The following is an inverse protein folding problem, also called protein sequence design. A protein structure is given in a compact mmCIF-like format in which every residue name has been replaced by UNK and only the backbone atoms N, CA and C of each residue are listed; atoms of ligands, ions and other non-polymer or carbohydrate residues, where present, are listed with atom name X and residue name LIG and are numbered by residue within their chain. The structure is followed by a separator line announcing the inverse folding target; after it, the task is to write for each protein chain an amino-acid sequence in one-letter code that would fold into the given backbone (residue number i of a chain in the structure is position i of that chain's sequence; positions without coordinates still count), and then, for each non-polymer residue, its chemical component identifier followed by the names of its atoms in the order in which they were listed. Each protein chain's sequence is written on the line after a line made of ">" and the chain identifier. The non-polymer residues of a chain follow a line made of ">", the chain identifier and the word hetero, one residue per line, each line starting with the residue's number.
data_IF_150423399198
#
_entry.id   IF_150423399198
#
_cell.length_a   1.000
_cell.length_b   1.000
_cell.length_c   1.000
_cell.angle_alpha   90.00
_cell.angle_beta   90.00
_cell.angle_gamma   90.00
#
_symmetry.space_group_name_H-M   'P 1'
#
loop_
_entity.id
_entity.type
_entity.pdbx_description
1 polymer ?
#
# COMPACT_ATOMS: atom_id res chain seq x y z
N UNK A 1 -1.84 8.19 -1.73
CA UNK A 1 -1.14 6.27 -1.28
C UNK A 1 -1.87 5.33 -1.33
N UNK A 2 -1.59 4.06 -1.83
CA UNK A 2 -1.51 3.38 -1.33
C UNK A 2 -0.66 2.34 -0.49
N UNK A 3 -0.93 1.39 0.41
CA UNK A 3 -0.62 0.70 1.43
C UNK A 3 -0.95 -0.35 1.93
N UNK A 4 0.14 -1.51 1.33
CA UNK A 4 0.21 -2.99 1.62
C UNK A 4 0.80 -3.17 2.92
N UNK A 5 0.10 -3.60 3.30
CA UNK A 5 1.10 -4.46 5.18
C UNK A 5 0.78 -5.56 5.38
N UNK A 6 1.38 -5.85 6.58
CA UNK A 6 1.06 -7.35 7.42
C UNK A 6 -0.47 -6.76 8.26
N UNK A 7 -0.58 -5.35 8.17
CA UNK A 7 -1.95 -4.76 9.34
C UNK A 7 -3.15 -5.41 7.99
N UNK A 8 -2.58 -4.77 7.04
CA UNK A 8 -3.99 -4.98 5.93
C UNK A 8 -3.63 -3.82 4.76
N UNK A 9 -4.68 -3.90 4.00
CA UNK A 9 -4.67 -2.85 2.51
C UNK A 9 -4.91 -1.62 2.85
N UNK A 10 -4.59 -0.38 2.91
CA UNK A 10 -5.07 1.01 3.06
C UNK A 10 -5.34 1.83 1.80
N UNK A 11 -5.73 3.08 1.57
CA UNK A 11 -5.46 4.17 0.42
C UNK A 11 -5.71 5.28 1.63
N UNK A 12 -4.90 6.15 1.41
CA UNK A 12 -4.09 7.26 2.43
C UNK A 12 -4.45 8.28 1.36
N UNK A 13 -5.33 9.33 1.67
CA UNK A 13 -5.99 10.68 0.92
C UNK A 13 -6.13 11.78 2.01
N UNK A 14 -5.43 12.49 1.55
CA UNK A 14 -6.52 14.23 2.10
C UNK A 14 -7.57 14.50 1.11
N UNK A 15 -8.62 14.56 1.94
CA UNK A 15 -9.85 15.28 1.18
C UNK A 15 -9.59 16.91 0.68
N UNK A 16 -10.16 17.28 0.15
CA UNK A 16 -10.16 18.59 -0.06
C UNK A 16 -10.84 19.53 1.11
N UNK A 17 -10.49 20.46 2.16
CA UNK A 17 -10.48 21.33 3.15
C UNK A 17 -10.36 20.75 4.31
N UNK A 18 -10.05 19.18 4.37
CA UNK A 18 -9.19 18.65 5.17
C UNK A 18 -8.32 18.88 5.96
N UNK A 19 -7.98 18.72 6.98
CA UNK A 19 -6.66 18.69 8.25
C UNK A 19 -5.51 17.68 7.75
N UNK A 20 -6.34 15.98 7.95
CA UNK A 20 -5.98 15.59 8.71
C UNK A 20 -5.87 14.51 7.68
N UNK A 21 -5.21 12.83 7.53
CA UNK A 21 -5.25 12.46 6.29
C UNK A 21 -6.56 11.06 6.55
N UNK A 22 -7.19 11.08 5.69
CA UNK A 22 -8.37 9.55 5.55
C UNK A 22 -7.81 8.59 5.42
N UNK A 23 -7.83 7.63 6.40
CA UNK A 23 -7.02 5.67 6.31
C UNK A 23 -8.51 5.20 5.61
N UNK A 24 -8.72 5.04 4.24
CA UNK A 24 -9.62 4.20 3.66
C UNK A 24 -9.11 2.61 4.28
N UNK A 25 -10.26 1.89 4.45
CA UNK A 25 -10.18 0.36 4.35
C UNK A 25 -11.46 0.12 3.60
N UNK A 26 -11.65 -1.52 3.31
CA UNK A 26 -12.04 -2.62 2.43
C UNK A 26 -12.95 -3.39 4.17
N UNK A 27 -11.58 -3.36 5.10
CA UNK A 27 -11.99 -4.15 5.92
C UNK A 27 -11.78 -3.52 7.17
N UNK A 28 -13.43 -3.43 7.68
CA UNK A 28 -12.97 -2.68 9.40
C UNK A 28 -11.82 -3.29 10.39
N UNK A 29 -11.37 -4.27 10.22
CA UNK A 29 -10.39 -4.96 11.19
C UNK A 29 -8.65 -5.05 10.54
N UNK A 30 -8.80 -4.24 9.11
CA UNK A 30 -7.39 -3.89 9.06
C UNK A 30 -7.10 -2.42 9.84
N UNK A 31 -8.18 -1.38 9.92
CA UNK A 31 -8.30 -0.35 10.34
C UNK A 31 -7.52 -0.64 12.43
N UNK A 32 -8.57 -1.46 12.11
CA UNK A 32 -8.02 -1.57 14.00
C UNK A 32 -6.91 -2.47 14.52
N UNK A 33 -6.44 -3.26 13.56
CA UNK A 33 -4.97 -3.79 13.54
C UNK A 33 -4.23 -2.62 13.53
N UNK A 34 -3.79 -2.01 12.24
CA UNK A 34 -3.36 -0.70 11.85
C UNK A 34 -2.50 0.16 13.24
N UNK A 35 -4.31 0.64 13.88
CA UNK A 35 -3.98 1.30 14.96
C UNK A 35 -3.44 0.72 16.19
N UNK A 36 -3.76 -1.22 16.32
CA UNK A 36 -3.03 -1.87 17.34
C UNK A 36 -1.09 -1.50 16.92
N UNK A 37 -1.36 -1.92 15.91
CA UNK A 37 0.48 -2.24 15.52
C UNK A 37 1.10 -0.96 15.26
N UNK A 38 1.02 0.22 14.95
CA UNK A 38 1.36 1.40 14.33
C UNK A 38 1.12 2.59 14.44
N UNK A 39 -0.06 2.81 14.54
CA UNK A 39 -0.90 4.05 14.67
C UNK A 39 -1.96 4.09 15.89
N UNK A 40 -1.62 4.40 16.97
CA UNK A 40 -2.87 4.54 17.90
C UNK A 40 -3.27 5.64 17.56
N UNK A 41 -3.33 6.44 17.47
CA UNK A 41 -3.40 8.01 17.29
C UNK A 41 -4.27 7.90 16.05
N UNK A 42 -4.82 7.08 15.28
CA UNK A 42 -5.69 7.04 14.48
C UNK A 42 -7.38 6.68 14.71
N UNK A 43 -7.88 7.54 14.20
CA UNK A 43 -9.60 7.86 14.93
C UNK A 43 -10.45 6.49 15.19
N UNK A 44 -11.09 6.87 15.93
CA UNK A 44 -11.90 5.67 15.34
C UNK A 44 -12.31 5.07 14.22
N UNK A 45 -13.02 3.83 13.99
CA UNK A 45 -13.22 3.47 12.92
C UNK A 45 -15.15 3.76 11.99
N UNK A 46 -15.18 4.36 11.67
CA UNK A 46 -16.67 4.56 10.72
C UNK A 46 -16.53 4.01 9.83
N UNK A 47 -18.00 3.81 9.30
CA UNK A 47 -18.82 3.51 8.02
C UNK A 47 -19.17 4.42 6.99
N UNK A 48 -18.98 4.08 5.58
CA UNK A 48 -19.18 4.75 4.79
C UNK A 48 -19.52 4.12 3.55
N UNK A 49 -21.56 4.13 3.31
CA UNK A 49 -21.98 3.52 3.19
C UNK A 49 -21.74 3.58 1.51
N UNK A 50 -21.57 2.95 -0.15
CA UNK A 50 -21.92 3.46 -1.13
C UNK A 50 -20.30 3.85 -1.80
N UNK A 51 -19.48 3.73 -1.38
CA UNK A 51 -18.25 3.80 -1.80
C UNK A 51 -16.85 2.49 -1.51
N UNK A 52 -15.89 2.43 -2.58
CA UNK A 52 -15.17 1.37 -2.56
C UNK A 52 -14.34 0.97 -1.71
N UNK A 53 -14.26 1.75 -0.61
CA UNK A 53 -13.83 1.41 1.11
C UNK A 53 -14.96 2.12 1.87
N UNK A 54 -15.79 1.05 1.87
CA UNK A 54 -16.74 1.15 3.38
C UNK A 54 -16.24 1.55 4.50
N UNK A 55 -15.22 1.54 5.10
CA UNK A 55 -14.53 1.97 6.28
C UNK A 55 -13.43 3.03 6.58
N UNK A 56 -13.23 3.58 7.59
CA UNK A 56 -12.63 4.90 7.35
C UNK A 56 -12.15 5.20 8.89
N UNK A 57 -10.53 5.84 9.03
CA UNK A 57 -10.65 6.30 10.11
C UNK A 57 -9.68 7.71 9.67
N UNK A 58 -9.34 8.87 10.32
CA UNK A 58 -8.65 9.93 9.94
C UNK A 58 -7.56 9.98 11.03
N UNK A 59 -6.28 10.54 10.61
CA UNK A 59 -5.19 10.93 11.25
C UNK A 59 -4.32 11.86 11.24
N UNK A 60 -3.40 12.26 11.87
CA UNK A 60 -3.04 13.99 11.65
C UNK A 60 -1.25 13.06 10.36
N UNK A 61 -0.75 14.31 9.55
CA UNK A 61 0.37 14.14 8.74
C UNK A 61 1.43 14.01 9.88
N UNK A 62 1.75 14.24 10.99
CA UNK A 62 2.60 13.97 11.78
C UNK A 62 2.77 12.44 12.10
N UNK A 63 1.41 12.19 12.81
CA UNK A 63 1.17 10.94 13.40
C UNK A 63 1.31 9.52 12.46
N UNK A 64 0.80 9.92 11.19
CA UNK A 64 0.70 9.20 10.44
C UNK A 64 2.29 8.89 9.82
N UNK A 65 3.26 9.86 9.70
CA UNK A 65 4.63 9.53 9.12
C UNK A 65 5.29 8.92 10.24
N UNK A 66 5.09 8.87 11.21
CA UNK A 66 5.84 8.00 13.19
C UNK A 66 5.01 6.76 12.57
N UNK A 67 3.85 6.52 12.06
CA UNK A 67 2.91 5.16 12.02
C UNK A 67 3.76 4.18 11.20
N UNK A 68 4.69 5.27 9.85
CA UNK A 68 5.06 4.59 9.07
C UNK A 68 6.36 4.41 9.62
N UNK A 69 7.26 4.97 9.80
CA UNK A 69 8.64 4.62 10.31
C UNK A 69 8.24 3.34 11.84
N UNK A 70 7.30 3.16 12.33
CA UNK A 70 7.22 1.86 13.08
C UNK A 70 6.75 1.14 12.27
N UNK A 71 5.91 1.00 11.71
CA UNK A 71 5.95 -0.01 10.09
C UNK A 71 7.35 -0.47 9.68
N UNK A 72 8.23 0.01 9.34
CA UNK A 72 9.10 0.25 8.87
C UNK A 72 10.50 -1.09 9.55
N UNK A 73 10.21 -0.19 11.27
CA UNK A 73 11.24 -0.56 11.97
C UNK A 73 11.15 -2.17 12.55
N UNK A 74 9.82 -2.66 12.04
CA UNK A 74 9.14 -3.67 12.73
C UNK A 74 9.43 -4.83 11.27
N UNK A 75 9.47 -4.54 10.32
CA UNK A 75 10.13 -5.39 9.49
C UNK A 75 11.19 -6.83 10.00
N UNK A 76 10.79 -7.78 10.11
CA UNK A 76 10.76 -9.06 10.45
C UNK A 76 11.21 -10.40 9.39
N UNK A 77 10.92 -9.90 8.31
CA UNK A 77 10.16 -11.69 7.04
C UNK A 77 11.01 -10.72 5.80
N UNK A 78 11.51 -12.10 5.38
CA UNK A 78 12.32 -11.63 4.06
C UNK A 78 11.48 -12.09 2.54
N UNK A 79 10.11 -12.31 2.47
CA UNK A 79 8.80 -12.16 1.64
C UNK A 79 7.75 -12.06 2.40
N UNK A 80 7.64 -10.39 1.68
CA UNK A 80 5.77 -10.23 1.99
C UNK A 80 4.73 -11.23 2.18
N UNK A 81 4.75 -12.03 0.63
CA UNK A 81 3.40 -12.94 0.43
C UNK A 81 3.15 -13.78 1.82
N UNK A 82 4.24 -14.34 2.08
CA UNK A 82 4.58 -15.42 3.22
C UNK A 82 4.36 -15.21 4.43
N UNK A 83 4.86 -13.76 4.80
CA UNK A 83 4.49 -13.17 5.86
C UNK A 83 2.95 -12.66 6.13
N UNK A 84 2.04 -12.22 5.37
CA UNK A 84 0.98 -12.04 4.82
C UNK A 84 0.10 -13.26 4.90
N UNK A 85 0.45 -14.28 4.32
CA UNK A 85 -0.36 -15.94 4.70
C UNK A 85 -0.25 -16.36 6.41
N UNK A 86 0.96 -15.92 6.72
CA UNK A 86 1.25 -16.28 8.28
C UNK A 86 0.57 -15.40 9.16
N UNK A 87 0.51 -14.08 9.10
CA UNK A 87 -0.37 -13.17 10.19
C UNK A 87 -1.79 -12.90 9.80
N UNK A 88 -1.94 -13.14 8.35
CA UNK A 88 -3.90 -12.68 8.06
C UNK A 88 -4.44 -13.72 6.76
N UNK A 89 -3.52 -14.73 7.12
CA UNK A 89 -4.45 -15.73 6.29
C UNK A 89 -3.77 -16.20 4.45
N UNK A 90 -4.19 -16.93 4.23
CA UNK A 90 -3.84 -18.05 2.85
C UNK A 90 -4.94 -17.34 1.72
N UNK A 91 -5.76 -16.84 1.99
CA UNK A 91 -6.86 -15.77 0.74
C UNK A 91 -6.19 -14.79 0.96
N UNK A 92 -5.91 -13.68 2.05
CA UNK A 92 -5.55 -12.90 2.01
C UNK A 92 -4.17 -12.77 1.06
N UNK A 93 -2.96 -13.50 1.31
CA UNK A 93 -2.10 -13.38 0.55
C UNK A 93 -2.37 -13.98 -0.88
N UNK A 94 -3.62 -14.36 -1.05
CA UNK A 94 -3.31 -15.10 -2.26
C UNK A 94 -4.21 -13.91 -3.38
N UNK A 95 -5.15 -12.93 -3.03
CA UNK A 95 -5.75 -11.41 -3.52
C UNK A 95 -4.37 -10.69 -3.53
N UNK A 96 -3.71 -10.19 -2.33
CA UNK A 96 -2.10 -9.51 -2.90
C UNK A 96 -1.43 -10.21 -4.13
N UNK A 97 -0.85 -11.09 -4.18
CA UNK A 97 -0.15 -11.79 -5.37
C UNK A 97 -1.04 -11.63 -6.69
N UNK A 98 -2.41 -11.18 -6.55
CA UNK A 98 -2.81 -11.15 -7.89
C UNK A 98 -2.22 -9.44 -7.98
N UNK A 99 -2.53 -8.90 -7.56
CA UNK A 99 -2.36 -7.51 -7.28
C UNK A 99 -0.83 -6.88 -7.64
N UNK A 100 0.41 -8.19 -6.76
CA UNK A 100 1.56 -8.53 -7.49
C UNK A 100 1.66 -8.40 -8.86
N UNK A 101 1.47 -9.71 -9.40
CA UNK A 101 1.02 -10.43 -10.57
C UNK A 101 0.63 -9.20 -11.46
N UNK A 102 -0.29 -8.62 -11.43
CA UNK A 102 -0.89 -7.41 -12.34
C UNK A 102 0.50 -6.15 -12.77
N UNK A 103 1.38 -5.64 -10.97
CA UNK A 103 2.21 -5.10 -11.55
C UNK A 103 3.66 -5.62 -12.23
N UNK A 104 3.29 -6.77 -12.27
CA UNK A 104 4.27 -7.32 -13.50
C UNK A 104 4.70 -7.02 -15.07
N UNK A 105 3.26 -6.48 -15.66
CA UNK A 105 2.65 -5.99 -16.41
C UNK A 105 4.01 -4.51 -16.87
N UNK A 106 4.31 -4.13 -15.56
CA UNK A 106 4.71 -3.22 -16.24
C UNK A 106 6.25 -3.30 -16.47
N UNK A 107 6.85 -4.51 -15.80
CA UNK A 107 8.35 -4.93 -16.10
C UNK A 107 8.29 -5.25 -17.71
N UNK A 108 7.40 -5.50 -18.43
CA UNK A 108 7.33 -6.10 -19.93
C UNK A 108 7.29 -4.25 -20.64
N UNK A 109 6.83 -3.28 -20.26
CA UNK A 109 7.06 -1.93 -20.36
C UNK A 109 8.33 -1.24 -20.37
N UNK A 110 9.01 -1.32 -19.51
CA UNK A 110 10.23 -1.35 -19.09
C UNK A 110 11.22 -1.80 -19.89
N UNK A 111 11.31 -3.16 -20.39
CA UNK A 111 12.10 -4.28 -20.89
C UNK A 111 11.65 -3.25 -22.09
N UNK A 112 10.78 -3.26 -23.04
CA UNK A 112 10.35 -2.33 -24.52
C UNK A 112 11.14 -0.87 -24.59
N UNK A 113 10.91 -0.24 -23.60
CA UNK A 113 11.44 0.94 -23.59
C UNK A 113 12.96 1.01 -23.49
N UNK A 114 13.76 -0.19 -22.69
CA UNK A 114 14.87 -0.10 -22.59
C UNK A 114 15.58 -0.53 -24.02
N UNK A 115 14.86 -1.49 -24.88
CA UNK A 115 15.27 -2.18 -26.06
C UNK A 115 15.07 -0.84 -26.83
N UNK A 116 14.27 0.13 -27.21
CA UNK A 116 13.92 1.20 -27.76
C UNK A 116 15.02 2.09 -27.49
N UNK A 117 15.38 2.05 -26.40
CA UNK A 117 16.46 3.25 -25.75
C UNK A 117 17.92 2.98 -26.61
N UNK A 118 17.87 1.14 -26.51
CA UNK A 118 19.13 1.15 -26.91
C UNK A 118 19.47 0.71 -28.64
N UNK A 119 18.28 0.53 -29.29
CA UNK A 119 17.98 0.70 -30.63
C UNK A 119 18.62 2.38 -30.84
N UNK A 120 17.84 3.11 -30.90
CA UNK A 120 18.26 4.53 -30.52
C UNK A 120 19.79 5.24 -30.73
N UNK A 121 20.49 4.78 -29.30
CA UNK A 121 21.91 4.85 -29.18
C UNK A 121 22.65 4.70 -30.29
N UNK A 122 22.20 3.01 -30.63
CA UNK A 122 23.21 2.44 -31.88
C UNK A 122 22.79 3.12 -32.63
N UNK A 123 21.44 3.55 -33.29
CA UNK A 123 21.23 4.53 -34.76
C UNK A 123 21.75 5.88 -34.83
N UNK A 124 21.97 6.69 -33.82
CA UNK A 124 22.62 7.70 -33.75
C UNK A 124 24.45 7.77 -34.02
N UNK A 125 25.10 6.80 -33.74
CA UNK A 125 26.40 6.68 -33.91
C UNK A 125 27.22 7.33 -32.73
N UNK A 126 28.42 6.83 -32.90
CA UNK A 126 29.54 7.72 -32.46
C UNK A 126 29.48 9.13 -32.55
N UNK A 127 29.44 10.06 -31.95
CA UNK A 127 30.23 11.64 -32.12
C UNK A 127 31.44 11.77 -32.27
#
# INVERSE_FOLDING_TARGET
>A
MWLFTTAGFFSIVQKPKERDLTVRSRVRADLERLRKQAMPELSETFADIGTDYRYRATIGHADFARGLARLGEGLRYPNFKSEVAKVLGARRAQTYSKVWAALWDLCAEDDEDLDRSRKRKKAAGPA
#
